data_IF_840111774137
#
_entry.id   IF_840111774137
#
_cell.length_a   1.000
_cell.length_b   1.000
_cell.length_c   1.000
_cell.angle_alpha   90.00
_cell.angle_beta   90.00
_cell.angle_gamma   90.00
#
_symmetry.space_group_name_H-M   'P 1'
#
loop_
_entity.id
_entity.type
_entity.pdbx_description
1 polymer ?
#
# COMPACT_ATOMS: atom_id res chain seq x y z
N UNK A 1 6.17 6.03 -20.89
CA UNK A 1 6.32 4.69 -21.71
C UNK A 1 7.53 3.94 -20.61
N UNK A 2 8.40 4.91 -20.14
CA UNK A 2 10.09 4.77 -19.57
C UNK A 2 9.42 4.08 -18.19
N UNK A 3 8.82 5.22 -17.54
CA UNK A 3 8.04 4.88 -16.18
C UNK A 3 7.54 3.84 -15.91
N UNK A 4 6.51 3.52 -16.58
CA UNK A 4 5.88 2.04 -16.59
C UNK A 4 7.03 0.93 -16.89
N UNK A 5 8.23 0.39 -17.26
CA UNK A 5 8.83 -0.45 -17.47
C UNK A 5 9.41 -0.09 -16.22
N UNK A 6 9.97 1.21 -15.32
CA UNK A 6 10.51 1.11 -14.48
C UNK A 6 10.36 1.16 -12.87
N UNK A 7 8.87 1.43 -12.97
CA UNK A 7 8.08 0.63 -11.79
C UNK A 7 7.17 -0.91 -11.82
N UNK A 8 7.70 -1.21 -12.95
CA UNK A 8 6.91 -2.56 -13.58
C UNK A 8 6.07 -2.91 -13.62
N UNK A 9 5.16 -2.16 -13.84
CA UNK A 9 3.57 -1.80 -14.62
C UNK A 9 3.44 -1.75 -16.20
N UNK A 10 2.23 -2.19 -16.76
CA UNK A 10 1.93 -2.07 -18.23
C UNK A 10 1.58 -1.17 -18.37
N UNK A 11 0.90 0.16 -17.70
CA UNK A 11 0.84 1.56 -17.80
C UNK A 11 1.01 2.54 -16.86
N UNK A 12 1.59 3.39 -17.49
CA UNK A 12 2.07 4.55 -15.97
C UNK A 12 1.67 5.74 -16.69
N UNK A 13 -0.03 6.28 -15.97
CA UNK A 13 -0.21 7.73 -15.91
C UNK A 13 0.75 8.87 -14.97
N UNK A 14 0.93 9.99 -15.78
CA UNK A 14 1.54 11.30 -14.93
C UNK A 14 0.01 11.79 -14.32
N UNK A 15 0.16 12.18 -13.18
CA UNK A 15 -1.00 12.85 -12.34
C UNK A 15 -0.93 14.07 -12.33
N UNK A 16 -1.24 15.81 -12.49
CA UNK A 16 -0.25 16.64 -11.86
C UNK A 16 -1.49 17.47 -10.74
N UNK A 17 -2.14 16.81 -10.69
CA UNK A 17 -2.93 17.53 -9.33
C UNK A 17 -3.05 16.35 -8.10
N UNK A 18 -2.07 15.35 -7.65
CA UNK A 18 -2.00 14.76 -6.63
C UNK A 18 -2.46 13.34 -6.46
N UNK A 19 -2.65 12.54 -5.72
CA UNK A 19 -2.78 11.16 -5.46
C UNK A 19 -4.12 11.09 -5.15
N UNK A 20 -4.81 12.55 -4.77
CA UNK A 20 -6.31 12.20 -4.50
C UNK A 20 -7.30 12.45 -5.83
N UNK A 21 -6.32 13.05 -6.65
CA UNK A 21 -7.12 13.09 -8.41
C UNK A 21 -7.26 11.77 -8.44
N UNK A 22 -5.62 10.99 -9.13
CA UNK A 22 -5.55 9.62 -9.25
C UNK A 22 -6.49 9.03 -8.52
N UNK A 23 -6.79 8.97 -7.47
CA UNK A 23 -7.97 8.26 -7.08
C UNK A 23 -9.42 8.15 -7.89
N UNK A 24 -9.66 9.29 -7.92
CA UNK A 24 -10.93 9.74 -8.54
C UNK A 24 -10.64 9.46 -10.11
N UNK A 25 -9.98 9.41 -10.57
CA UNK A 25 -9.61 9.21 -12.20
C UNK A 25 -9.66 7.44 -12.37
N UNK A 26 -9.38 6.14 -11.27
CA UNK A 26 -9.19 4.71 -11.16
C UNK A 26 -10.76 4.48 -11.11
N UNK A 27 -11.56 5.39 -10.19
CA UNK A 27 -12.73 4.97 -9.69
C UNK A 27 -13.91 5.27 -10.77
N UNK A 28 -13.57 6.96 -11.00
CA UNK A 28 -14.76 7.05 -12.14
C UNK A 28 -14.77 6.27 -13.66
N UNK A 29 -13.45 5.87 -13.83
CA UNK A 29 -13.16 4.54 -14.72
C UNK A 29 -13.96 3.07 -14.59
N UNK A 30 -13.82 2.95 -13.55
CA UNK A 30 -14.23 1.43 -12.91
C UNK A 30 -15.39 1.06 -12.43
N UNK A 31 -16.30 2.35 -11.63
CA UNK A 31 -17.25 2.02 -10.89
C UNK A 31 -18.31 2.85 -11.45
N UNK A 32 -19.48 2.51 -11.00
CA UNK A 32 -20.97 2.70 -11.48
C UNK A 32 -21.96 3.39 -10.21
N UNK A 33 -22.68 4.37 -10.42
CA UNK A 33 -23.91 4.11 -9.14
C UNK A 33 -24.20 2.93 -8.97
N UNK A 34 -24.35 2.72 -7.34
CA UNK A 34 -25.41 1.07 -6.96
C UNK A 34 -23.93 -0.01 -6.46
N UNK A 35 -22.57 0.44 -7.19
CA UNK A 35 -21.52 -0.77 -7.27
C UNK A 35 -21.23 -1.10 -5.66
N UNK A 36 -21.15 -2.20 -5.65
CA UNK A 36 -20.32 -2.70 -4.46
C UNK A 36 -18.90 -2.34 -4.41
N UNK A 37 -18.31 -1.45 -3.09
CA UNK A 37 -16.88 -1.02 -2.84
C UNK A 37 -16.16 -1.60 -1.58
N UNK A 38 -15.39 -2.70 -1.81
CA UNK A 38 -14.58 -3.40 -0.26
C UNK A 38 -13.24 -2.67 -0.24
N UNK A 39 -13.71 -1.21 0.67
CA UNK A 39 -13.19 -0.49 1.46
C UNK A 39 -12.46 -0.92 2.83
N UNK A 40 -10.81 -0.62 3.04
CA UNK A 40 -10.72 -0.49 4.31
C UNK A 40 -10.99 0.82 4.77
N UNK A 41 -11.61 0.61 6.50
CA UNK A 41 -11.76 2.04 6.81
C UNK A 41 -10.16 2.75 7.11
N UNK A 42 -9.70 2.86 7.21
CA UNK A 42 -8.14 3.46 7.28
C UNK A 42 -8.00 4.29 6.13
N UNK A 43 -8.92 4.34 5.11
CA UNK A 43 -8.55 4.76 3.62
C UNK A 43 -8.30 6.15 4.10
N UNK A 44 -7.74 6.95 2.90
CA UNK A 44 -7.51 8.39 2.92
C UNK A 44 -9.07 8.43 2.46
N UNK A 45 -9.11 10.39 2.84
CA UNK A 45 -10.31 11.26 2.76
C UNK A 45 -10.82 11.64 0.97
N UNK A 46 -9.77 11.06 -0.02
CA UNK A 46 -9.71 11.41 -1.24
C UNK A 46 -10.55 9.54 -1.64
N UNK A 47 -10.58 8.39 -1.17
CA UNK A 47 -11.54 7.29 -1.74
C UNK A 47 -12.78 7.86 -1.01
N UNK A 48 -12.71 8.10 0.04
CA UNK A 48 -14.62 8.79 0.31
C UNK A 48 -15.18 9.40 -0.51
N UNK A 49 -14.24 10.86 -0.71
CA UNK A 49 -14.80 11.46 -2.10
C UNK A 49 -15.40 10.96 -3.31
N UNK A 50 -14.28 9.57 -3.72
CA UNK A 50 -14.52 8.89 -4.73
C UNK A 50 -15.54 7.85 -4.76
N UNK A 51 -15.85 7.72 -3.90
CA UNK A 51 -17.25 6.91 -3.73
C UNK A 51 -18.56 7.61 -3.28
N UNK A 52 -18.04 8.76 -2.85
CA UNK A 52 -19.39 9.76 -3.18
C UNK A 52 -19.76 9.90 -4.78
N UNK A 53 -18.74 10.76 -5.36
CA UNK A 53 -18.60 10.70 -6.94
C UNK A 53 -19.40 9.90 -7.62
N UNK A 54 -18.66 8.82 -7.37
CA UNK A 54 -19.21 7.23 -8.14
C UNK A 54 -20.58 7.01 -7.85
N UNK A 55 -21.15 7.02 -6.56
CA UNK A 55 -22.25 6.85 -6.05
C UNK A 55 -21.99 4.96 -5.70
N UNK A 56 -20.75 4.65 -5.19
CA UNK A 56 -20.55 3.20 -4.76
C UNK A 56 -21.09 2.87 -3.32
N UNK A 57 -21.50 1.91 -3.20
CA UNK A 57 -21.76 1.49 -1.89
C UNK A 57 -21.04 0.87 -1.13
N UNK A 58 -19.93 1.40 -0.04
CA UNK A 58 -18.72 1.18 0.43
C UNK A 58 -19.22 -0.02 1.65
N UNK A 59 -18.38 -1.06 1.52
CA UNK A 59 -18.72 -2.57 2.42
C UNK A 59 -17.09 -2.11 3.18
N UNK A 60 -17.23 -1.86 4.15
CA UNK A 60 -15.83 -1.56 5.23
C UNK A 60 -15.51 -2.82 5.88
N UNK A 61 -14.07 -2.80 5.53
CA UNK A 61 -13.14 -3.90 5.95
C UNK A 61 -12.53 -3.03 7.17
N UNK A 62 -12.23 -3.39 8.34
CA UNK A 62 -11.65 -2.22 9.81
C UNK A 62 -10.70 -3.20 10.38
N UNK A 63 -9.62 -2.27 10.27
CA UNK A 63 -7.76 -2.68 10.56
C UNK A 63 -7.97 -2.90 11.74
N UNK A 64 -7.34 -4.09 12.54
CA UNK A 64 -6.74 -3.91 13.81
C UNK A 64 -6.11 -2.78 14.94
N UNK A 65 -6.34 -2.61 15.63
CA UNK A 65 -5.46 -1.99 16.99
C UNK A 65 -4.77 -2.66 17.70
N UNK A 66 -3.41 -2.53 17.81
CA UNK A 66 -2.50 -2.68 19.12
C UNK A 66 -2.71 -2.20 20.21
N UNK A 67 -2.59 -2.55 21.70
CA UNK A 67 -2.51 -1.79 22.43
C UNK A 67 -1.70 -0.14 22.75
N UNK A 68 -1.13 -0.11 21.49
CA UNK A 68 -0.58 0.99 21.28
C UNK A 68 -0.92 1.91 20.40
N UNK A 69 -2.18 1.46 20.06
CA UNK A 69 -3.26 2.48 19.15
C UNK A 69 -2.51 2.46 17.54
N UNK A 70 -1.41 1.93 17.21
CA UNK A 70 -0.75 1.45 15.94
C UNK A 70 -1.70 0.57 15.11
N UNK A 71 -2.72 1.37 14.13
CA UNK A 71 -3.10 0.70 12.79
C UNK A 71 -2.47 -0.12 11.97
N UNK A 72 -2.54 -1.86 12.79
CA UNK A 72 -2.47 -3.03 11.84
C UNK A 72 -2.98 -3.35 10.51
N UNK A 73 -3.07 -4.21 9.95
CA UNK A 73 -3.49 -4.73 8.81
C UNK A 73 -4.53 -5.16 8.64
N UNK A 74 -5.71 -5.25 7.58
CA UNK A 74 -6.93 -6.30 7.71
C UNK A 74 -6.36 -7.49 7.09
N UNK A 75 -7.51 -8.43 7.96
CA UNK A 75 -7.10 -9.97 8.16
C UNK A 75 -6.95 -10.18 6.68
N UNK A 76 -6.25 -11.29 6.39
CA UNK A 76 -6.30 -11.45 4.95
C UNK A 76 -8.04 -12.65 4.63
N UNK A 77 -8.23 -13.31 5.39
CA UNK A 77 -9.59 -14.07 5.71
C UNK A 77 -11.11 -12.68 5.38
N UNK A 78 -10.42 -11.52 5.79
CA UNK A 78 -11.67 -10.49 4.83
C UNK A 78 -11.46 -10.33 3.96
N UNK A 79 -10.67 -10.46 2.83
CA UNK A 79 -11.00 -11.10 1.14
C UNK A 79 -11.31 -12.68 0.73
N UNK A 80 -11.84 -13.15 1.63
CA UNK A 80 -12.29 -14.80 1.59
C UNK A 80 -13.90 -14.30 1.20
N UNK A 81 -14.29 -15.07 -0.49
CA UNK A 81 -15.81 -14.92 -0.99
C UNK A 81 -16.64 -15.17 0.39
N UNK A 82 -16.34 -16.01 1.05
CA UNK A 82 -17.49 -15.95 2.39
C UNK A 82 -17.48 -14.83 2.85
N UNK A 83 -16.57 -13.84 3.82
CA UNK A 83 -16.36 -13.17 4.51
C UNK A 83 -17.27 -11.89 4.03
N UNK A 84 -16.51 -11.65 2.57
CA UNK A 84 -17.57 -10.76 1.89
C UNK A 84 -18.96 -10.67 1.73
N UNK A 85 -19.34 -11.81 1.19
CA UNK A 85 -20.94 -12.54 1.23
C UNK A 85 -21.36 -11.79 2.67
N UNK A 86 -20.83 -12.36 3.57
CA UNK A 86 -21.18 -11.97 5.35
C UNK A 86 -21.49 -10.59 5.19
N UNK A 87 -20.35 -9.94 4.83
CA UNK A 87 -20.45 -8.22 5.17
C UNK A 87 -21.83 -7.59 4.20
N UNK A 88 -21.71 -7.96 3.15
CA UNK A 88 -22.63 -7.65 2.09
C UNK A 88 -24.05 -7.70 2.73
N UNK A 89 -24.12 -9.27 2.77
CA UNK A 89 -25.47 -9.67 3.65
C UNK A 89 -25.76 -8.98 4.98
N UNK A 90 -24.93 -8.57 5.82
CA UNK A 90 -25.12 -7.40 7.13
C UNK A 90 -25.02 -6.53 6.69
N UNK A 91 -24.97 -5.60 5.50
CA UNK A 91 -24.66 -4.13 4.87
C UNK A 91 -26.11 -3.76 4.79
N UNK A 92 -26.77 -2.52 5.60
CA UNK A 92 -27.74 -2.19 5.94
C UNK A 92 -28.85 -1.59 4.47
N UNK A 93 -27.77 -1.21 3.38
CA UNK A 93 -28.23 -1.22 1.81
C UNK A 93 -28.15 -1.95 0.74
N UNK A 94 -27.87 -2.99 0.87
CA UNK A 94 -27.30 -4.23 0.26
C UNK A 94 -28.38 -5.06 0.56
N UNK A 95 -28.32 -5.73 1.87
CA UNK A 95 -29.02 -6.50 2.28
C UNK A 95 -28.60 -8.11 2.00
N UNK A 96 -29.66 -9.25 1.63
CA UNK A 96 -29.27 -10.86 1.35
C UNK A 96 -29.28 -11.04 0.06
N UNK A 97 -29.89 -10.20 -0.89
CA UNK A 97 -30.79 -10.78 -2.35
C UNK A 97 -29.27 -9.73 -3.04
N UNK A 98 -28.12 -9.39 -2.61
CA UNK A 98 -27.01 -8.49 -3.24
C UNK A 98 -25.75 -9.27 -2.90
N UNK A 99 -26.02 -10.77 -2.29
CA UNK A 99 -24.61 -11.49 -1.78
C UNK A 99 -23.69 -12.26 -2.94
N UNK A 100 -24.53 -11.85 -4.43
CA UNK A 100 -23.96 -12.79 -5.55
C UNK A 100 -23.65 -11.77 -6.71
N UNK A 101 -23.89 -10.17 -6.14
CA UNK A 101 -22.99 -9.28 -6.67
C UNK A 101 -21.98 -9.41 -6.48
N UNK A 102 -20.67 -9.05 -7.93
CA UNK A 102 -19.58 -9.02 -7.51
C UNK A 102 -18.99 -7.72 -6.79
N UNK A 103 -17.80 -7.83 -6.08
CA UNK A 103 -17.68 -6.41 -5.14
C UNK A 103 -16.77 -5.80 -6.78
N UNK A 104 -17.20 -4.40 -7.14
CA UNK A 104 -16.74 -4.06 -8.42
C UNK A 104 -15.14 -3.24 -7.97
N UNK A 105 -14.40 -2.85 -6.62
CA UNK A 105 -13.42 -2.08 -6.62
C UNK A 105 -13.26 -2.50 -5.13
N UNK A 106 -12.14 -3.58 -4.89
CA UNK A 106 -11.18 -3.54 -3.86
C UNK A 106 -10.15 -2.24 -3.48
N UNK A 107 -9.94 -1.76 -2.66
CA UNK A 107 -9.09 -0.65 -2.23
C UNK A 107 -8.35 -0.76 -0.92
N UNK A 108 -7.45 -0.21 -1.14
CA UNK A 108 -6.13 -0.49 0.13
C UNK A 108 -5.36 0.20 0.40
N UNK A 109 -5.28 0.64 1.65
CA UNK A 109 -3.58 1.76 2.09
C UNK A 109 -2.90 0.96 2.07
N UNK A 110 -1.54 0.83 1.50
CA UNK A 110 -0.42 0.41 1.40
C UNK A 110 0.67 1.59 0.94
N UNK A 111 1.54 1.82 2.06
CA UNK A 111 1.76 0.54 3.47
C UNK A 111 0.46 1.78 4.75
N UNK A 112 0.16 1.51 5.62
CA UNK A 112 -0.42 2.40 6.76
C UNK A 112 0.43 3.24 7.22
N UNK A 113 -0.14 4.26 8.16
CA UNK A 113 0.49 5.28 8.33
C UNK A 113 1.57 5.03 9.41
N UNK A 114 1.23 3.74 10.02
CA UNK A 114 2.60 2.91 10.88
C UNK A 114 3.13 2.84 10.25
N UNK A 115 3.24 2.47 8.94
CA UNK A 115 4.00 1.01 7.86
C UNK A 115 4.19 0.00 7.57
N UNK A 116 2.74 -0.25 8.38
CA UNK A 116 2.21 -2.22 7.91
C UNK A 116 2.08 -1.65 6.40
N UNK A 117 2.82 -2.97 5.79
CA UNK A 117 3.23 -3.11 4.80
C UNK A 117 2.15 -4.69 3.75
N UNK A 118 1.22 -4.52 3.35
CA UNK A 118 0.67 -5.95 2.62
C UNK A 118 1.43 -6.36 1.98
N UNK A 119 1.56 -7.92 2.11
CA UNK A 119 1.92 -8.44 1.42
C UNK A 119 0.82 -8.42 -0.11
N UNK A 120 1.25 -8.30 -1.28
CA UNK A 120 -0.32 -7.84 -2.25
C UNK A 120 -0.35 -9.07 -3.22
N UNK A 121 0.81 -9.96 -3.15
CA UNK A 121 0.11 -11.52 -3.89
C UNK A 121 -0.72 -12.24 -2.94
N UNK A 122 -0.51 -12.42 -1.84
CA UNK A 122 -1.43 -13.49 -1.05
C UNK A 122 -2.83 -12.36 -0.94
N UNK A 123 -3.20 -10.90 -0.92
CA UNK A 123 -4.35 -10.96 -0.81
C UNK A 123 -4.86 -10.91 -2.22
N UNK A 124 -4.45 -11.15 -3.07
CA UNK A 124 -5.16 -11.13 -4.64
C UNK A 124 -4.88 -12.61 -4.78
N UNK A 125 -4.80 -13.31 -4.20
CA UNK A 125 -4.51 -15.01 -4.21
C UNK A 125 -5.69 -15.39 -3.82
N UNK A 126 -6.48 -15.06 -2.35
CA UNK A 126 -7.37 -15.01 -1.52
C UNK A 126 -8.87 -14.11 -1.82
N UNK A 127 -8.53 -13.56 -3.04
CA UNK A 127 -9.31 -12.82 -3.84
C UNK A 127 -9.94 -13.89 -4.92
N UNK A 128 -9.03 -15.11 -5.84
CA UNK A 128 -8.85 -15.25 -6.82
C UNK A 128 -10.58 -15.86 -7.54
N UNK A 129 -11.01 -16.18 -6.38
CA UNK A 129 -12.92 -16.92 -6.88
C UNK A 129 -13.36 -15.64 -7.73
N UNK A 130 -12.58 -14.65 -7.98
CA UNK A 130 -13.31 -13.73 -9.27
C UNK A 130 -14.63 -13.13 -8.46
N UNK A 131 -15.06 -13.00 -7.01
CA UNK A 131 -15.62 -12.01 -5.96
C UNK A 131 -15.49 -10.45 -6.74
N UNK A 132 -13.72 -10.09 -7.01
CA UNK A 132 -13.65 -9.06 -6.81
C UNK A 132 -13.15 -8.85 -8.19
N UNK A 133 -13.30 -7.75 -8.94
CA UNK A 133 -13.20 -7.29 -10.73
C UNK A 133 -11.71 -6.39 -10.75
N UNK A 134 -11.63 -5.62 -9.63
CA UNK A 134 -10.51 -4.70 -9.72
C UNK A 134 -10.04 -4.45 -8.24
N UNK A 135 -8.79 -4.80 -8.52
CA UNK A 135 -8.19 -3.64 -6.76
C UNK A 135 -7.49 -2.69 -7.68
N UNK A 136 -7.70 -1.44 -6.31
CA UNK A 136 -6.76 -0.48 -6.09
C UNK A 136 -5.97 -0.38 -4.48
N UNK A 137 -4.43 -0.26 -4.58
CA UNK A 137 -3.58 -0.25 -3.72
C UNK A 137 -3.71 1.37 -3.48
N UNK A 138 -4.00 2.03 -2.58
CA UNK A 138 -3.41 3.54 -2.25
C UNK A 138 -2.01 3.64 -1.73
N UNK A 139 -0.71 3.84 -2.70
CA UNK A 139 0.55 3.66 -2.27
C UNK A 139 0.85 4.99 -2.18
N UNK A 140 0.10 6.13 -1.73
CA UNK A 140 0.74 7.70 -1.74
C UNK A 140 1.49 8.13 -1.32
N UNK A 141 1.91 7.43 -0.31
CA UNK A 141 3.62 7.65 0.29
C UNK A 141 4.69 6.70 0.39
N UNK A 142 3.93 5.80 -0.62
CA UNK A 142 4.98 4.31 -0.73
C UNK A 142 5.48 4.20 -1.92
N UNK A 143 5.50 5.22 -2.63
CA UNK A 143 5.88 5.14 -4.29
C UNK A 143 7.66 4.62 -4.56
N UNK A 144 8.73 4.99 -3.25
CA UNK A 144 9.80 4.06 -3.34
C UNK A 144 9.57 2.66 -3.16
N UNK A 145 9.09 1.65 -2.62
CA UNK A 145 9.11 0.43 -2.40
C UNK A 145 10.07 -0.28 -3.28
N UNK A 146 9.46 -0.27 -4.37
CA UNK A 146 9.85 -1.01 -5.61
C UNK A 146 11.46 -0.90 -5.71
N UNK A 147 12.03 -0.23 -5.64
CA UNK A 147 13.44 0.11 -5.72
C UNK A 147 14.27 -0.72 -4.36
N UNK A 148 14.03 -0.43 -3.53
CA UNK A 148 14.64 -1.82 -2.41
C UNK A 148 13.87 -3.21 -2.25
N UNK A 149 15.33 -4.64 -2.64
CA UNK A 149 14.48 -5.43 -1.83
C UNK A 149 13.81 -5.56 -0.15
N UNK A 150 13.92 -4.91 0.14
CA UNK A 150 12.95 -5.14 1.87
C UNK A 150 11.92 -4.73 1.39
N UNK A 151 11.30 -4.01 0.52
CA UNK A 151 9.74 -3.96 0.63
C UNK A 151 9.52 -5.04 -0.67
N UNK A 152 10.32 -6.26 -0.75
CA UNK A 152 9.74 -7.25 -2.13
C UNK A 152 8.49 -7.80 -2.19
N UNK A 153 7.72 -8.16 -2.77
CA UNK A 153 5.97 -8.61 -2.44
C UNK A 153 5.08 -7.32 -1.61
N UNK A 154 5.86 -6.42 -1.34
CA UNK A 154 5.05 -5.65 -0.33
C UNK A 154 4.20 -3.96 -1.09
N UNK A 155 4.32 -4.23 -2.38
CA UNK A 155 3.83 -3.19 -2.79
C UNK A 155 3.09 -3.66 -4.58
N UNK A 156 1.82 -2.80 -4.57
CA UNK A 156 1.18 -3.38 -5.69
C UNK A 156 1.71 -3.68 -6.85
N UNK A 157 2.96 -3.19 -7.65
CA UNK A 157 3.30 -3.42 -8.64
C UNK A 157 4.55 -4.58 -8.61
N UNK A 158 4.55 -4.77 -7.47
CA UNK A 158 5.23 -6.14 -7.14
C UNK A 158 4.49 -7.63 -7.83
N UNK A 159 3.30 -7.70 -7.72
CA UNK A 159 2.18 -8.35 -8.58
C UNK A 159 2.85 -8.56 -9.83
N UNK A 160 3.34 -9.67 -10.38
CA UNK A 160 3.50 -9.59 -11.77
C UNK A 160 2.57 -9.84 -13.02
N UNK A 161 1.53 -10.62 -12.37
CA UNK A 161 0.51 -11.67 -12.85
C UNK A 161 -1.07 -11.24 -12.47
N UNK A 162 -1.83 -11.08 -12.87
CA UNK A 162 -2.63 -10.88 -11.91
C UNK A 162 -4.48 -11.56 -13.10
N UNK A 163 -5.19 -11.93 -12.21
CA UNK A 163 -6.48 -12.41 -13.29
C UNK A 163 -7.35 -10.83 -13.75
N UNK A 164 -7.51 -10.05 -12.45
CA UNK A 164 -8.49 -8.87 -12.52
C UNK A 164 -7.32 -7.59 -12.96
N UNK A 165 -7.39 -6.24 -13.47
CA UNK A 165 -6.65 -5.34 -13.10
C UNK A 165 -6.23 -5.03 -11.82
N UNK A 166 -5.27 -4.34 -11.68
CA UNK A 166 -4.50 -3.93 -10.50
C UNK A 166 -4.38 -2.25 -10.58
N UNK A 167 -4.89 -1.51 -9.69
CA UNK A 167 -4.11 -0.11 -10.18
C UNK A 167 -3.52 0.14 -8.58
N UNK A 168 -2.61 0.85 -8.95
CA UNK A 168 -1.58 1.95 -7.94
C UNK A 168 -1.36 2.92 -7.38
N UNK A 169 -2.05 3.96 -6.63
CA UNK A 169 -2.11 5.30 -6.82
C UNK A 169 -0.52 5.85 -6.20
N UNK A 170 0.09 6.56 -6.93
CA UNK A 170 1.68 6.76 -6.19
C UNK A 170 2.00 8.22 -6.05
N UNK A 171 2.21 8.94 -4.82
CA UNK A 171 2.16 10.95 -4.92
C UNK A 171 4.07 10.84 -4.64
N UNK A 172 4.70 10.42 -6.13
CA UNK A 172 5.54 11.11 -6.36
C UNK A 172 6.44 11.64 -5.19
N UNK A 173 5.78 12.99 -5.60
CA UNK A 173 6.53 14.73 -5.01
C UNK A 173 6.41 13.86 -3.49
N UNK A 174 5.74 13.06 -2.60
CA UNK A 174 6.23 12.79 -1.36
C UNK A 174 7.68 11.99 -0.91
N UNK A 175 8.14 11.39 -1.34
CA UNK A 175 9.09 10.33 -0.88
C UNK A 175 9.96 10.52 -2.23
N UNK A 176 9.93 10.84 -3.26
CA UNK A 176 10.31 10.94 -4.25
C UNK A 176 10.61 12.21 -4.86
N UNK A 177 11.80 12.36 -5.57
CA UNK A 177 11.89 13.88 -6.06
C UNK A 177 11.10 14.62 -7.20
N UNK A 178 10.32 14.56 -7.25
CA UNK A 178 8.91 15.57 -7.64
C UNK A 178 8.35 16.82 -7.47
N UNK A 179 8.40 17.45 -8.15
CA UNK A 179 8.02 18.64 -8.13
C UNK A 179 6.04 18.56 -7.14
N UNK A 180 5.68 19.46 -6.29
CA UNK A 180 4.46 19.45 -5.48
C UNK A 180 3.48 19.18 -6.62
N UNK A 181 2.39 17.99 -5.64
CA UNK A 181 1.18 17.80 -6.51
C UNK A 181 1.54 16.72 -7.41
N UNK A 182 2.61 16.59 -8.19
CA UNK A 182 3.09 15.48 -9.08
C UNK A 182 2.58 14.24 -8.74
N UNK A 183 2.19 13.40 -9.36
CA UNK A 183 1.75 11.86 -8.99
C UNK A 183 1.82 10.78 -10.03
N UNK A 184 1.64 9.75 -10.06
CA UNK A 184 1.78 8.91 -10.99
C UNK A 184 0.75 7.57 -10.49
N UNK A 185 0.18 7.23 -11.46
CA UNK A 185 -1.02 6.43 -11.77
C UNK A 185 -0.23 5.22 -12.25
N UNK A 186 -0.33 3.85 -11.35
CA UNK A 186 0.29 2.74 -11.98
C UNK A 186 -0.86 1.51 -12.83
N UNK A 187 -1.36 0.92 -13.84
CA UNK A 187 -2.15 0.15 -13.97
C UNK A 187 -1.20 -1.37 -14.46
N UNK A 188 -1.54 -2.68 -14.20
CA UNK A 188 -0.89 -3.77 -14.93
C UNK A 188 -3.11 -4.74 -14.76
N UNK A 189 -2.90 -4.96 -15.90
CA UNK A 189 -3.92 -5.54 -16.94
C UNK A 189 -4.18 -7.16 -16.82
N UNK A 190 -4.94 -6.75 -15.84
CA UNK A 190 -5.22 -8.59 -15.47
C UNK A 190 -5.57 -9.70 -16.98
N UNK A 191 -5.27 -11.04 -16.83
CA UNK A 191 -5.30 -11.91 -17.72
C UNK A 191 -6.61 -12.26 -18.08
N UNK A 192 -8.06 -12.25 -17.60
CA UNK A 192 -9.01 -12.23 -17.64
C UNK A 192 -9.85 -11.03 -17.94
N UNK A 193 -9.40 -9.90 -17.73
CA UNK A 193 -10.04 -8.13 -17.75
C UNK A 193 -8.71 -7.46 -17.94
N UNK A 194 -8.86 -6.66 -18.87
CA UNK A 194 -8.04 -5.00 -19.24
C UNK A 194 -9.18 -4.44 -18.97
N UNK A 195 -8.26 -3.14 -18.78
CA UNK A 195 -8.45 -1.41 -18.83
C UNK A 195 -9.96 -1.66 -20.17
N UNK A 196 -10.71 -0.74 -19.84
CA UNK A 196 -11.64 0.15 -21.03
C UNK A 196 -10.77 1.03 -22.02
N UNK A 197 -9.78 1.47 -22.71
CA UNK A 197 -8.84 2.18 -22.94
C UNK A 197 -9.44 3.87 -22.91
N UNK A 198 -10.94 3.22 -23.68
CA UNK A 198 -11.35 4.41 -23.78
C UNK A 198 -12.37 5.21 -22.73
N UNK A 199 -13.26 4.46 -22.00
CA UNK A 199 -13.58 4.80 -20.58
C UNK A 199 -12.66 5.51 -19.50
N UNK A 200 -11.23 4.95 -19.58
CA UNK A 200 -10.23 4.90 -18.75
C UNK A 200 -9.93 6.78 -19.03
N UNK A 201 -9.69 6.59 -20.32
CA UNK A 201 -9.25 8.27 -20.67
C UNK A 201 -10.28 9.17 -20.55
N UNK A 202 -11.57 9.07 -21.07
CA UNK A 202 -12.43 9.84 -20.45
C UNK A 202 -12.53 10.26 -18.83
N UNK A 203 -12.33 9.47 -17.98
CA UNK A 203 -12.13 9.94 -16.48
C UNK A 203 -11.04 9.96 -16.69
N UNK A 204 -9.43 9.88 -16.89
CA UNK A 204 -8.51 10.83 -16.80
C UNK A 204 -8.71 12.27 -16.89
N UNK A 205 -9.14 12.85 -18.95
CA UNK A 205 -9.75 13.70 -19.09
C UNK A 205 -10.43 14.91 -18.05
N UNK A 206 -11.45 14.00 -17.59
CA UNK A 206 -12.71 14.98 -17.31
C UNK A 206 -11.90 15.47 -15.25
N UNK A 207 -10.89 14.85 -15.34
CA UNK A 207 -10.18 15.32 -14.39
C UNK A 207 -8.80 15.98 -14.56
N UNK A 208 -8.09 16.02 -15.62
CA UNK A 208 -7.02 16.47 -15.79
C UNK A 208 -7.23 17.89 -16.42
N UNK A 209 -6.06 18.64 -16.74
CA UNK A 209 -6.24 19.89 -17.41
C UNK A 209 -5.43 19.71 -19.19
N UNK A 210 -6.09 20.18 -19.53
CA UNK A 210 -5.77 20.13 -21.22
C UNK A 210 -4.77 20.94 -21.51
N UNK A 211 -4.25 21.83 -19.88
CA UNK A 211 -2.77 22.89 -20.39
C UNK A 211 -2.11 22.15 -19.34
N UNK A 212 -1.46 20.65 -19.41
CA UNK A 212 -0.62 20.21 -18.27
C UNK A 212 0.65 21.53 -18.03
N UNK A 213 1.21 21.25 -16.70
CA UNK A 213 2.24 21.92 -16.83
C UNK A 213 3.82 21.00 -16.95
N UNK A 214 4.36 21.60 -18.11
CA UNK A 214 5.26 20.60 -18.36
C UNK A 214 6.46 20.69 -17.30
N UNK A 215 7.10 21.43 -16.84
CA UNK A 215 7.92 21.32 -15.51
C UNK A 215 7.70 19.91 -14.72
N UNK A 216 6.23 19.78 -14.13
CA UNK A 216 5.58 18.94 -13.44
C UNK A 216 5.64 17.79 -13.72
N UNK A 217 5.61 17.60 -15.21
CA UNK A 217 5.77 15.97 -16.38
C UNK A 217 7.32 16.14 -16.33
N UNK A 218 8.09 16.89 -16.48
CA UNK A 218 9.62 16.80 -16.24
C UNK A 218 9.97 16.17 -15.22
N UNK A 219 9.72 16.70 -13.88
CA UNK A 219 10.30 16.20 -13.16
C UNK A 219 9.80 14.81 -12.55
N UNK A 220 8.53 14.28 -13.15
CA UNK A 220 8.31 12.90 -13.02
C UNK A 220 8.92 12.03 -13.41
N UNK A 221 9.38 12.75 -15.04
CA UNK A 221 10.12 12.10 -15.88
C UNK A 221 11.87 11.79 -15.37
N UNK A 222 12.67 12.65 -15.08
CA UNK A 222 13.52 13.05 -13.83
C UNK A 222 13.47 11.88 -12.64
N UNK A 223 13.02 12.02 -11.85
CA UNK A 223 12.58 11.39 -10.42
C UNK A 223 12.02 9.63 -10.93
N UNK A 224 12.09 9.47 -12.58
CA UNK A 224 11.39 8.29 -12.99
C UNK A 224 13.01 7.48 -13.18
N UNK A 225 13.91 8.61 -13.76
CA UNK A 225 15.25 8.21 -14.18
C UNK A 225 16.33 8.35 -12.91
N UNK A 226 16.28 9.14 -11.74
CA UNK A 226 17.07 8.96 -10.44
C UNK A 226 16.95 7.65 -10.08
N UNK A 227 15.59 6.98 -9.87
CA UNK A 227 15.49 6.16 -9.31
C UNK A 227 15.80 4.57 -10.18
N UNK A 228 15.66 4.57 -11.29
CA UNK A 228 16.24 4.03 -12.58
C UNK A 228 17.66 3.58 -11.76
N UNK A 229 18.69 4.90 -12.44
CA UNK A 229 19.83 4.82 -12.19
C UNK A 229 20.50 4.60 -11.06
N UNK A 230 19.73 4.85 -9.96
CA UNK A 230 20.51 4.61 -8.48
C UNK A 230 19.34 4.54 -7.26
N UNK A 231 18.20 4.67 -7.44
CA UNK A 231 16.62 3.87 -6.24
C UNK A 231 17.54 3.01 -4.90
N UNK A 232 18.25 1.80 -5.91
CA UNK A 232 18.73 1.30 -4.51
C UNK A 232 19.80 1.53 -3.46
N UNK A 233 20.44 2.57 -4.13
CA UNK A 233 21.94 2.90 -3.40
C UNK A 233 21.37 3.76 -2.75
N UNK A 234 20.31 5.31 -2.43
CA UNK A 234 19.81 6.50 -2.30
C UNK A 234 19.01 5.59 -1.08
N UNK A 235 18.08 4.63 -1.42
CA UNK A 235 17.28 3.85 -0.43
C UNK A 235 18.12 3.26 0.56
N UNK A 236 18.67 2.44 0.11
CA UNK A 236 19.95 1.70 1.01
C UNK A 236 19.92 2.33 2.24
N UNK A 237 20.84 3.82 1.57
CA UNK A 237 21.71 4.84 2.43
C UNK A 237 20.46 5.39 3.93
N UNK A 238 19.44 5.48 3.13
CA UNK A 238 18.42 6.36 4.22
C UNK A 238 17.95 5.25 4.92
N UNK A 239 17.62 3.87 4.43
CA UNK A 239 17.18 2.42 5.60
C UNK A 239 18.17 2.93 6.15
N UNK A 240 19.69 2.82 6.13
CA UNK A 240 20.56 2.35 6.58
C UNK A 240 20.53 3.31 8.15
N UNK A 241 20.56 4.79 7.69
CA UNK A 241 20.44 5.79 8.80
C UNK A 241 19.14 5.73 9.24
N UNK A 242 17.69 5.59 9.04
CA UNK A 242 16.79 4.80 10.14
C UNK A 242 17.32 3.78 10.34
N UNK A 243 17.89 2.80 10.36
CA UNK A 243 17.82 1.87 10.74
C UNK A 243 18.78 2.01 12.07
N UNK A 244 20.11 3.04 12.16
CA UNK A 244 21.15 3.60 12.87
C UNK A 244 20.22 4.10 14.15
N UNK A 245 19.42 5.06 13.51
CA UNK A 245 18.69 5.90 14.45
C UNK A 245 17.75 4.79 15.52
N UNK A 246 17.28 3.89 14.96
CA UNK A 246 16.62 2.95 15.97
C UNK A 246 16.96 2.30 16.86
N UNK A 247 18.70 1.80 16.16
CA UNK A 247 19.55 0.93 17.02
C UNK A 247 20.16 2.17 18.66
N UNK A 248 20.11 3.26 17.91
CA UNK A 248 20.24 4.27 18.79
C UNK A 248 19.21 4.48 20.02
N UNK A 249 18.32 4.91 19.73
CA UNK A 249 16.69 4.69 21.15
C UNK A 249 16.97 3.63 21.32
N UNK A 250 17.25 2.46 20.87
CA UNK A 250 16.79 1.13 21.86
C UNK A 250 18.04 0.86 23.02
N UNK A 251 19.37 1.44 22.51
CA UNK A 251 20.58 1.85 23.35
C UNK A 251 20.29 2.66 24.90
N UNK A 252 19.78 3.96 24.09
CA UNK A 252 19.27 4.92 25.26
C UNK A 252 18.18 4.32 26.02
N UNK A 253 17.19 3.84 25.48
CA UNK A 253 15.82 3.39 26.68
C UNK A 253 16.42 1.95 27.13
N UNK A 254 17.58 0.97 27.03
CA UNK A 254 18.36 0.28 27.65
C UNK A 254 19.37 1.06 29.10
N UNK A 255 19.87 1.88 28.80
CA UNK A 255 20.26 2.73 29.69
C UNK A 255 19.80 3.49 30.39
N UNK A 256 18.60 4.43 29.93
CA UNK A 256 17.67 5.14 30.61
C UNK A 256 16.59 4.52 31.19
N UNK A 257 16.01 3.17 31.16
CA UNK A 257 15.26 2.11 31.55
C UNK A 257 15.45 1.35 32.67
N UNK A 258 16.62 1.94 33.43
CA UNK A 258 17.74 1.11 34.62
C UNK A 258 17.54 1.98 35.41
N UNK A 259 17.19 3.46 35.07
CA UNK A 259 17.39 4.50 35.97
C UNK A 259 15.27 5.02 36.51
N UNK A 260 14.67 4.11 35.75
CA UNK A 260 13.14 4.46 36.09
C UNK A 260 12.99 6.30 35.16
N UNK A 261 13.69 6.41 34.31
CA UNK A 261 13.87 7.43 33.65
C UNK A 261 13.70 7.45 31.95
N UNK A 262 13.13 6.45 31.24
CA UNK A 262 12.45 6.49 30.23
C UNK A 262 11.03 6.17 29.93
N UNK A 263 10.40 6.92 29.50
CA UNK A 263 8.72 6.79 29.42
C UNK A 263 8.24 6.50 27.83
N UNK A 264 9.24 6.38 26.82
CA UNK A 264 8.82 5.52 25.55
C UNK A 264 9.35 4.59 25.12
N UNK A 265 9.15 3.80 23.88
CA UNK A 265 9.93 2.42 23.02
C UNK A 265 9.70 2.85 21.68
N UNK A 266 10.54 2.35 21.01
CA UNK A 266 10.58 1.99 19.44
C UNK A 266 9.80 0.77 19.30
N UNK A 267 8.82 1.13 18.02
CA UNK A 267 7.75 -0.20 17.78
C UNK A 267 8.49 -0.82 16.92
N UNK A 268 9.56 -1.77 17.14
CA UNK A 268 10.36 -2.65 16.72
C UNK A 268 10.32 -3.68 17.63
N UNK A 269 10.92 -4.65 16.84
CA UNK A 269 11.06 -6.29 17.26
C UNK A 269 12.50 -6.22 18.45
N UNK A 270 12.42 -6.65 19.83
CA UNK A 270 12.89 -6.62 20.96
C UNK A 270 14.64 -7.58 20.50
N UNK A 271 14.63 -8.37 20.00
CA UNK A 271 15.41 -9.59 19.05
C UNK A 271 14.74 -9.92 18.02
N UNK A 272 16.20 -9.80 17.22
CA UNK A 272 16.19 -10.64 15.60
C UNK A 272 17.22 -12.12 15.63
N UNK A 273 17.11 -12.59 14.19
CA UNK A 273 17.56 -14.21 14.13
C UNK A 273 18.73 -13.48 13.55
N UNK A 274 20.08 -13.68 14.17
CA UNK A 274 21.02 -13.18 13.08
C UNK A 274 22.23 -14.34 13.56
N UNK A 275 22.86 -14.96 11.75
CA UNK A 275 23.45 -15.98 11.71
C UNK A 275 22.78 -17.35 12.49
N UNK A 276 21.52 -17.68 12.84
CA UNK A 276 21.03 -19.00 13.42
C UNK A 276 20.83 -18.29 15.03
N UNK A 277 21.65 -17.30 15.84
CA UNK A 277 21.58 -17.03 17.14
C UNK A 277 20.27 -15.99 16.98
N UNK A 278 19.93 -15.74 18.18
CA UNK A 278 18.48 -14.92 18.80
C UNK A 278 19.75 -14.05 19.60
N UNK A 279 20.03 -12.07 19.12
CA UNK A 279 20.37 -11.38 19.35
C UNK A 279 19.52 -10.27 19.70
N UNK A 280 20.00 -9.40 20.51
CA UNK A 280 19.15 -7.69 20.62
C UNK A 280 18.92 -7.02 19.45
N UNK A 281 17.72 -6.64 19.61
CA UNK A 281 17.76 -5.05 17.83
C UNK A 281 18.83 -4.42 18.05
N UNK A 282 19.54 -3.97 19.13
CA UNK A 282 20.47 -2.67 19.30
C UNK A 282 21.58 -3.68 19.00
N UNK A 283 22.23 -4.86 18.98
CA UNK A 283 23.40 -5.39 19.07
C UNK A 283 23.65 -5.84 17.45
N UNK A 284 22.41 -6.35 16.87
CA UNK A 284 22.26 -6.78 15.57
C UNK A 284 22.83 -5.59 14.27
N UNK A 285 23.97 -6.40 13.21
CA UNK A 285 24.51 -5.31 12.81
C UNK A 285 23.39 -4.44 11.98
N UNK A 286 23.75 -3.15 11.66
CA UNK A 286 22.35 -2.26 10.89
C UNK A 286 22.55 -2.15 9.79
N UNK A 287 23.67 -2.67 8.78
CA UNK A 287 23.34 -3.27 7.63
C UNK A 287 21.98 -4.36 7.62
N UNK A 288 23.04 -5.52 8.31
CA UNK A 288 21.73 -6.90 8.31
C UNK A 288 20.34 -6.32 8.54
N UNK A 289 19.83 -5.35 9.42
CA UNK A 289 18.60 -4.62 9.48
C UNK A 289 17.88 -4.03 8.19
N UNK A 290 18.85 -3.40 7.93
CA UNK A 290 18.80 -2.15 6.56
C UNK A 290 18.86 -3.48 5.04
N UNK A 291 19.25 -4.45 4.90
CA UNK A 291 19.40 -5.29 3.52
C UNK A 291 18.12 -6.39 3.70
N UNK A 292 17.85 -6.36 5.01
CA UNK A 292 17.10 -8.46 5.48
C UNK A 292 15.50 -7.74 6.02
N UNK A 293 14.85 -8.06 4.82
CA UNK A 293 12.82 -8.11 5.70
C UNK A 293 12.84 -8.81 6.65
N UNK A 294 13.35 -10.33 6.47
CA UNK A 294 12.49 -10.93 7.70
C UNK A 294 12.63 -10.71 9.22
N UNK A 295 13.75 -9.71 9.60
CA UNK A 295 13.65 -8.67 10.69
C UNK A 295 12.29 -8.05 11.28
N UNK A 296 12.10 -7.64 10.12
CA UNK A 296 10.41 -6.83 10.21
C UNK A 296 9.47 -7.21 10.20
N UNK A 297 9.27 -8.25 9.82
CA UNK A 297 8.10 -9.19 9.27
C UNK A 297 7.02 -9.16 10.36
N UNK A 298 5.77 -8.87 10.40
CA UNK A 298 4.80 -9.45 11.83
C UNK A 298 4.36 -10.72 11.55
N UNK A 299 5.47 -10.96 12.48
CA UNK A 299 4.83 -12.79 12.70
C UNK A 299 3.91 -12.92 13.74
N UNK A 300 2.34 -13.92 13.30
CA UNK A 300 1.68 -13.92 13.94
C UNK A 300 1.90 -14.96 15.46
N UNK A 301 3.57 -15.85 15.17
CA UNK A 301 3.70 -16.18 16.34
C UNK A 301 4.48 -15.21 17.21
N UNK A 302 4.84 -14.32 17.02
CA UNK A 302 5.65 -13.19 17.63
C UNK A 302 4.82 -12.05 18.31
N UNK A 303 4.97 -11.69 19.17
CA UNK A 303 3.78 -10.59 20.04
C UNK A 303 4.66 -9.37 20.56
N UNK A 304 6.01 -9.01 19.97
CA UNK A 304 6.60 -7.60 20.41
C UNK A 304 5.62 -6.52 19.53
N UNK A 305 4.51 -6.96 18.31
CA UNK A 305 3.88 -6.02 17.72
C UNK A 305 2.51 -5.91 18.33
N UNK A 306 2.53 -6.46 19.12
CA UNK A 306 1.12 -6.20 20.00
C UNK A 306 -0.40 -6.31 18.99
N UNK A 307 -0.43 -7.43 17.95
CA UNK A 307 -1.48 -7.50 17.17
C UNK A 307 -1.69 -8.85 17.89
N UNK A 308 -2.85 -8.82 17.86
CA UNK A 308 -3.75 -9.96 18.28
C UNK A 308 -4.25 -10.88 17.53
N UNK A 309 -4.53 -12.21 16.87
CA UNK A 309 -4.91 -12.95 15.69
C UNK A 309 -4.34 -12.34 14.61
N UNK A 310 -3.19 -12.14 14.33
CA UNK A 310 -2.77 -11.92 13.08
C UNK A 310 -2.31 -13.22 12.29
N UNK A 311 -2.81 -13.49 10.83
CA UNK A 311 -3.00 -14.54 10.04
C UNK A 311 -2.02 -15.15 9.58
N UNK A 312 -0.84 -14.33 9.01
CA UNK A 312 0.26 -13.97 8.38
C UNK A 312 1.41 -12.96 8.25
N UNK A 313 2.28 -13.17 7.66
CA UNK A 313 2.98 -12.10 7.77
C UNK A 313 2.80 -10.86 6.83
N UNK A 314 3.11 -9.54 7.68
CA UNK A 314 2.66 -8.29 6.69
C UNK A 314 4.09 -7.70 7.17
#
# INVERSE_FOLDING_TARGET
>A
ANSAKVFGADHTCYVLNGTSTVNQIIWRSQVLPGDIALVDRNCHKSLNYAMVITGAVPVYMRPRRNARGIIGPVKLSEFSPSSIKKRIAAHPLLGKERTDRPVRMSALTNSTYDGVCYNTEEILSQSSSGVIENFHFDEAWYAYAHFHPMYAGHYGMAVRQCRRPLFCSQSTHKLLTAFSQASMLHIRNGAERSIAPVLFNEAYMMHSSTSPQYSMIASLDVATKMMEDNGKTILGDIILEAVQLRKKMADLEREFRRQNEWFFSMWQPPTVKYKGDTVEFADCPAEFLAENQSPWLLDPDEKWHGFEDMEKNY
#
